data_IF_347440788436
#
_entry.id   IF_347440788436
#
_cell.length_a   1.000
_cell.length_b   1.000
_cell.length_c   1.000
_cell.angle_alpha   90.00
_cell.angle_beta   90.00
_cell.angle_gamma   90.00
#
_symmetry.space_group_name_H-M   'P 1'
#
loop_
_entity.id
_entity.type
_entity.pdbx_description
1 polymer ?
#
# COMPACT_ATOMS: atom_id res chain seq x y z
N UNK A 1 -1.07 20.67 15.50
CA UNK A 1 -2.03 19.81 14.69
C UNK A 1 -3.04 18.91 15.30
N UNK A 2 -4.44 19.19 14.84
CA UNK A 2 -5.85 18.59 15.25
C UNK A 2 -5.35 17.36 15.64
N UNK A 3 -5.12 16.25 17.08
CA UNK A 3 -5.15 14.99 17.21
C UNK A 3 -5.61 14.40 17.28
N UNK A 4 -7.52 14.41 15.48
CA UNK A 4 -8.21 13.50 15.76
C UNK A 4 -8.64 13.16 14.48
N UNK A 5 -7.76 13.14 13.55
CA UNK A 5 -7.75 12.55 12.13
C UNK A 5 -7.55 11.17 12.23
N UNK A 6 -8.69 10.67 12.18
CA UNK A 6 -8.74 8.80 11.66
C UNK A 6 -8.65 8.69 10.20
N UNK A 7 -7.63 7.98 9.68
CA UNK A 7 -7.41 7.60 8.90
C UNK A 7 -7.54 6.11 8.33
N UNK A 8 -7.85 6.14 6.87
CA UNK A 8 -8.29 4.63 6.03
C UNK A 8 -7.25 3.63 5.49
N UNK A 9 -7.47 2.64 5.55
CA UNK A 9 -6.33 2.34 4.26
C UNK A 9 -7.12 1.82 2.66
N UNK A 10 -6.68 2.26 1.60
CA UNK A 10 -7.26 1.84 0.57
C UNK A 10 -6.31 1.32 -0.58
N UNK A 11 -6.68 0.53 -1.46
CA UNK A 11 -6.16 -0.07 -2.70
C UNK A 11 -6.98 0.85 -4.12
N UNK A 12 -5.94 0.99 -4.70
CA UNK A 12 -6.06 0.85 -6.45
C UNK A 12 -4.73 -0.47 -6.99
N UNK A 13 -5.13 -0.59 -8.37
CA UNK A 13 -4.18 -1.34 -9.20
C UNK A 13 -3.98 -0.50 -10.43
N UNK A 14 -2.92 -0.73 -11.32
CA UNK A 14 -2.73 -0.91 -12.51
C UNK A 14 -2.03 -1.97 -13.43
N UNK A 15 -3.12 -2.50 -14.02
CA UNK A 15 -2.61 -3.72 -14.81
C UNK A 15 -1.90 -3.37 -16.20
N UNK A 16 -0.90 -3.69 -16.58
CA UNK A 16 -0.06 -4.03 -17.93
C UNK A 16 -0.61 -4.83 -18.66
N UNK A 17 -1.66 -5.31 -19.08
CA UNK A 17 -2.43 -6.60 -19.82
C UNK A 17 -3.31 -7.14 -19.27
N UNK A 18 -4.19 -7.77 -19.89
CA UNK A 18 -5.26 -8.68 -19.64
C UNK A 18 -4.60 -9.91 -18.22
N UNK A 19 -3.58 -10.44 -19.29
CA UNK A 19 -3.07 -11.86 -18.03
C UNK A 19 -1.96 -11.67 -16.71
N UNK A 20 -2.17 -10.01 -16.60
CA UNK A 20 -1.60 -9.37 -15.65
C UNK A 20 -3.03 -9.04 -14.90
N UNK A 21 -3.92 -8.61 -15.23
CA UNK A 21 -4.97 -8.58 -14.48
C UNK A 21 -5.99 -9.30 -13.79
N UNK A 22 -5.95 -10.92 -14.34
CA UNK A 22 -6.36 -12.08 -14.03
C UNK A 22 -5.45 -12.64 -12.95
N UNK A 23 -4.55 -12.53 -12.81
CA UNK A 23 -3.24 -13.25 -11.61
C UNK A 23 -3.75 -11.71 -10.65
N UNK A 24 -3.66 -11.02 -10.58
CA UNK A 24 -3.64 -9.75 -9.63
C UNK A 24 -4.99 -9.63 -9.13
N UNK A 25 -6.70 -9.54 -9.92
CA UNK A 25 -7.57 -9.00 -9.24
C UNK A 25 -8.17 -10.14 -8.08
N UNK A 26 -7.99 -11.64 -7.94
CA UNK A 26 -8.43 -12.14 -6.79
C UNK A 26 -7.54 -11.27 -5.96
N UNK A 27 -6.41 -10.93 -5.28
CA UNK A 27 -5.27 -10.05 -4.18
C UNK A 27 -6.16 -8.80 -3.98
N UNK A 28 -6.52 -8.17 -5.66
CA UNK A 28 -6.83 -7.15 -5.11
C UNK A 28 -8.37 -6.70 -4.39
N UNK A 29 -8.87 -7.87 -4.72
CA UNK A 29 -10.50 -7.73 -4.30
C UNK A 29 -10.48 -7.75 -2.48
N UNK A 30 -9.32 -9.29 -2.66
CA UNK A 30 -9.37 -9.49 -1.07
C UNK A 30 -8.62 -8.40 -0.32
N UNK A 31 -7.53 -7.60 -0.98
CA UNK A 31 -7.37 -6.67 0.06
C UNK A 31 -8.05 -5.33 0.43
N UNK A 32 -8.82 -4.98 -0.58
CA UNK A 32 -9.94 -3.73 -0.63
C UNK A 32 -10.73 -4.90 0.24
N UNK A 33 -11.34 -6.20 0.74
CA UNK A 33 -12.21 -6.58 1.91
C UNK A 33 -11.29 -6.71 2.88
N UNK A 34 -10.41 -6.92 3.12
CA UNK A 34 -9.33 -7.03 4.53
C UNK A 34 -9.33 -5.36 4.88
N UNK A 35 -9.03 -4.75 3.93
CA UNK A 35 -8.78 -2.69 4.59
C UNK A 35 -10.22 -2.45 5.02
N UNK A 36 -11.37 -3.20 4.61
CA UNK A 36 -12.42 -2.31 5.38
C UNK A 36 -12.60 -2.04 6.86
N UNK A 37 -12.83 -1.21 6.92
CA UNK A 37 -12.59 -0.69 8.53
C UNK A 37 -11.53 -0.63 9.46
N UNK A 38 -10.82 -0.92 8.87
CA UNK A 38 -8.92 -0.81 9.32
C UNK A 38 -8.99 1.11 9.36
N UNK A 39 -9.08 1.70 10.46
CA UNK A 39 -8.92 2.99 10.94
C UNK A 39 -8.06 3.28 12.27
N UNK A 40 -7.33 4.52 12.21
CA UNK A 40 -5.76 4.28 12.77
C UNK A 40 -5.89 6.29 13.20
N UNK A 41 -5.26 6.10 13.70
CA UNK A 41 -5.17 7.78 14.47
C UNK A 41 -3.82 7.94 14.20
N UNK A 42 -3.51 9.10 13.97
CA UNK A 42 -1.80 10.08 13.90
C UNK A 42 -1.07 10.27 12.81
N UNK A 43 -1.87 9.72 11.81
CA UNK A 43 -1.74 9.23 10.33
C UNK A 43 -1.95 10.92 9.92
N UNK A 44 -0.85 11.82 9.03
CA UNK A 44 -0.61 13.21 8.93
C UNK A 44 -1.97 13.10 7.32
N UNK A 45 -2.86 12.40 7.20
CA UNK A 45 -3.58 12.39 5.68
C UNK A 45 -4.58 11.68 6.63
N UNK A 46 -6.16 11.62 5.82
CA UNK A 46 -7.15 10.62 5.83
C UNK A 46 -6.75 9.30 5.37
N UNK A 47 -6.08 9.29 4.38
CA UNK A 47 -6.27 7.83 3.67
C UNK A 47 -4.24 7.46 2.99
N UNK A 48 -4.18 6.18 3.36
CA UNK A 48 -3.29 5.39 3.32
C UNK A 48 -3.39 5.22 2.37
N UNK A 49 -3.10 5.12 0.92
CA UNK A 49 -3.24 4.11 -0.33
C UNK A 49 -2.40 2.91 -0.82
N UNK A 50 -2.20 1.87 -1.42
CA UNK A 50 -1.54 1.02 -1.97
C UNK A 50 -1.77 0.87 -3.53
N UNK A 51 -0.92 1.10 -4.12
CA UNK A 51 -1.58 0.78 -5.73
C UNK A 51 -0.33 -0.03 -5.98
N UNK A 52 -1.54 -1.61 -6.72
CA UNK A 52 -0.69 -2.17 -6.82
C UNK A 52 -0.01 -1.87 -8.49
N UNK A 53 1.05 -2.49 -8.93
CA UNK A 53 1.27 -1.74 -10.44
C UNK A 53 2.08 -2.62 -10.90
N UNK A 54 1.51 -4.03 -11.29
CA UNK A 54 1.25 -5.39 -12.10
C UNK A 54 1.53 -4.65 -13.40
N UNK A 55 3.15 -5.60 -13.85
CA UNK A 55 3.40 -5.72 -14.87
C UNK A 55 3.06 -6.51 -15.80
N UNK A 56 2.72 -6.50 -16.98
CA UNK A 56 2.12 -7.39 -17.76
C UNK A 56 2.71 -7.49 -19.25
N UNK A 57 3.26 -6.38 -19.51
CA UNK A 57 4.32 -6.25 -21.02
C UNK A 57 5.04 -4.89 -21.05
N UNK A 58 5.06 -4.57 -19.90
CA UNK A 58 6.35 -3.43 -19.95
C UNK A 58 8.04 -3.49 -19.37
N UNK A 59 8.44 -3.73 -19.87
CA UNK A 59 10.03 -4.28 -19.75
C UNK A 59 10.69 -3.11 -18.88
N UNK A 60 9.85 -1.85 -17.98
CA UNK A 60 10.80 -1.09 -17.95
C UNK A 60 10.12 -0.34 -16.36
N UNK A 61 9.41 -1.24 -16.22
CA UNK A 61 9.00 -0.78 -14.42
C UNK A 61 9.83 -1.37 -13.35
N UNK A 62 11.17 -1.21 -13.34
CA UNK A 62 12.10 -2.17 -13.07
C UNK A 62 12.35 -2.54 -11.06
N UNK A 63 11.45 -2.24 -10.91
CA UNK A 63 11.16 -2.55 -9.49
C UNK A 63 10.28 -3.54 -8.74
N UNK A 64 10.46 -4.31 -8.34
CA UNK A 64 9.75 -5.50 -7.20
C UNK A 64 9.66 -5.47 -5.98
N UNK A 65 8.65 -5.22 -5.38
CA UNK A 65 8.09 -4.44 -3.89
C UNK A 65 8.23 -3.10 -4.06
N UNK A 66 8.25 -2.32 -2.81
CA UNK A 66 7.58 -0.95 -2.62
C UNK A 66 8.41 0.24 -3.12
N UNK A 67 7.74 0.90 -4.24
CA UNK A 67 7.99 1.90 -4.84
C UNK A 67 8.06 3.28 -4.12
N UNK A 68 8.38 4.49 -4.92
CA UNK A 68 8.41 5.80 -4.21
C UNK A 68 6.82 6.31 -3.29
N UNK A 69 7.09 6.67 -2.16
CA UNK A 69 5.63 7.64 -1.87
C UNK A 69 5.37 8.70 -2.37
N UNK A 70 4.03 8.58 -3.18
CA UNK A 70 3.49 9.86 -3.83
C UNK A 70 2.46 10.85 -2.78
N UNK A 71 2.49 11.92 -2.35
CA UNK A 71 1.25 12.84 -1.92
C UNK A 71 0.89 13.38 -2.14
N UNK A 72 -0.49 12.76 -2.62
CA UNK A 72 -1.40 13.91 -2.97
C UNK A 72 -1.66 15.41 -3.10
N UNK A 73 -1.39 16.49 -3.78
CA UNK A 73 -1.32 17.68 -3.66
C UNK A 73 -2.50 18.83 -3.16
N UNK A 74 -3.92 17.91 -2.78
CA UNK A 74 -4.71 18.50 -1.61
C UNK A 74 -4.48 17.86 -0.82
N UNK A 75 -3.59 16.93 0.03
CA UNK A 75 -3.18 16.42 0.97
C UNK A 75 -4.55 15.15 1.62
N UNK A 76 -5.43 14.32 0.52
CA UNK A 76 -6.34 14.12 0.40
C UNK A 76 -5.67 12.39 0.87
N UNK A 77 -4.33 11.92 0.54
CA UNK A 77 -3.66 10.61 0.67
C UNK A 77 -2.24 10.60 0.51
N UNK A 78 -1.97 9.89 1.27
CA UNK A 78 -0.64 9.43 0.89
C UNK A 78 -0.37 7.60 0.51
N UNK A 79 0.15 7.91 -1.13
CA UNK A 79 0.32 6.54 -1.73
C UNK A 79 1.74 5.46 -1.91
N UNK A 80 1.29 4.70 -1.66
CA UNK A 80 2.63 3.71 -1.73
C UNK A 80 2.35 2.56 -2.97
N UNK A 81 3.47 3.13 -4.00
CA UNK A 81 3.30 1.68 -4.92
C UNK A 81 4.15 0.26 -4.58
N UNK A 82 3.34 -0.72 -5.10
CA UNK A 82 3.61 -2.17 -4.85
C UNK A 82 3.56 -2.75 -6.77
N UNK A 83 4.74 -3.18 -6.73
CA UNK A 83 5.39 -3.72 -8.11
C UNK A 83 5.45 -5.14 -7.92
N UNK A 84 4.36 -5.73 -8.52
CA UNK A 84 4.40 -7.46 -9.47
C UNK A 84 4.78 -7.27 -10.46
N UNK A 85 5.91 -8.48 -10.57
CA UNK A 85 6.32 -8.87 -11.85
C UNK A 85 5.87 -10.01 -12.15
N UNK A 86 6.07 -10.39 -13.80
CA UNK A 86 5.85 -11.47 -14.51
C UNK A 86 6.80 -12.90 -13.42
N UNK A 87 7.97 -12.53 -12.68
CA UNK A 87 8.21 -13.55 -12.08
C UNK A 87 7.54 -13.95 -10.83
N UNK A 88 6.68 -12.65 -10.07
CA UNK A 88 6.35 -13.21 -8.97
C UNK A 88 4.89 -13.68 -8.80
N UNK A 89 4.71 -14.54 -9.66
CA UNK A 89 2.95 -14.70 -10.06
C UNK A 89 2.81 -16.16 -9.50
N UNK A 90 3.81 -16.45 -8.87
CA UNK A 90 3.96 -17.86 -7.89
C UNK A 90 3.77 -17.54 -6.53
N UNK A 91 4.32 -16.61 -5.97
CA UNK A 91 4.47 -15.68 -4.61
C UNK A 91 3.41 -14.15 -5.13
N UNK A 92 2.63 -14.11 -5.35
CA UNK A 92 1.99 -12.82 -5.24
C UNK A 92 1.72 -12.15 -3.96
N UNK A 93 1.31 -12.94 -2.76
CA UNK A 93 0.20 -12.60 -1.70
C UNK A 93 2.15 -12.22 -0.61
N UNK A 94 3.46 -13.19 -0.68
CA UNK A 94 4.47 -12.57 -0.42
C UNK A 94 4.94 -11.33 -0.66
N UNK A 95 4.83 -11.05 -2.25
CA UNK A 95 5.36 -9.60 -2.70
C UNK A 95 4.83 -8.70 -2.09
N UNK A 96 3.63 -8.63 -2.16
CA UNK A 96 2.25 -7.95 -1.53
C UNK A 96 2.31 -7.65 0.29
N UNK A 97 2.63 -8.98 0.81
CA UNK A 97 2.87 -8.40 2.19
C UNK A 97 3.75 -8.03 1.91
N UNK A 98 5.11 -8.54 2.14
CA UNK A 98 6.71 -7.65 1.82
C UNK A 98 6.56 -6.02 1.78
N UNK A 99 5.88 -5.82 0.61
CA UNK A 99 5.59 -4.03 -0.05
C UNK A 99 4.71 -3.72 1.32
N UNK A 100 3.91 -4.44 2.06
CA UNK A 100 2.91 -3.61 2.54
C UNK A 100 3.69 -3.61 4.36
N UNK A 101 4.29 -4.54 4.89
CA UNK A 101 4.91 -4.28 5.86
C UNK A 101 6.66 -3.42 5.87
N UNK A 102 7.27 -3.62 4.52
CA UNK A 102 8.30 -2.58 4.52
C UNK A 102 7.99 -1.07 4.21
N UNK A 103 6.60 -0.60 3.89
CA UNK A 103 6.20 0.41 3.41
C UNK A 103 6.47 1.87 5.11
N UNK A 104 6.15 1.13 5.95
CA UNK A 104 6.56 2.34 6.92
C UNK A 104 7.76 2.89 6.71
N UNK A 105 9.25 2.04 6.71
CA UNK A 105 10.31 2.48 6.40
C UNK A 105 9.98 4.36 5.35
N UNK A 106 9.66 3.65 4.33
CA UNK A 106 9.46 4.61 2.90
C UNK A 106 8.25 5.72 3.34
N UNK A 107 7.25 5.72 4.39
CA UNK A 107 6.47 7.12 4.56
C UNK A 107 7.10 7.48 5.57
N UNK A 108 7.73 7.07 7.00
CA UNK A 108 8.68 7.62 7.34
C UNK A 108 9.32 8.66 7.18
N UNK A 109 10.27 8.32 5.86
CA UNK A 109 11.10 8.90 4.99
C UNK A 109 10.86 10.08 4.48
N UNK A 110 9.46 10.00 3.93
CA UNK A 110 8.27 10.78 3.00
C UNK A 110 7.61 11.76 3.60
N UNK A 111 7.44 11.64 4.75
CA UNK A 111 6.79 12.30 6.04
C UNK A 111 7.52 12.79 6.81
N UNK A 112 9.10 12.62 6.62
CA UNK A 112 10.07 13.54 7.51
C UNK A 112 10.56 15.15 6.37
N UNK A 113 10.92 13.75 4.93
CA UNK A 113 10.93 14.99 3.67
C UNK A 113 10.09 16.37 3.95
N UNK A 114 8.78 16.01 3.99
CA UNK A 114 7.67 17.08 4.07
C UNK A 114 7.70 18.37 5.32
N UNK A 115 8.63 17.84 6.35
CA UNK A 115 8.67 18.50 7.58
C UNK A 115 7.77 18.38 8.06
N UNK A 116 6.51 17.06 8.19
CA UNK A 116 5.20 16.73 9.25
C UNK A 116 5.96 16.58 10.36
N UNK A 117 5.96 17.24 11.60
CA UNK A 117 6.25 17.23 13.14
C UNK A 117 4.92 16.08 13.96
N UNK A 118 5.94 15.24 14.76
CA UNK A 118 4.97 14.54 15.32
C UNK A 118 3.88 13.55 14.72
N UNK A 119 4.98 12.84 13.66
CA UNK A 119 4.36 11.51 13.17
C UNK A 119 5.05 10.25 14.06
N UNK A 120 4.24 9.72 14.32
CA UNK A 120 5.10 8.21 15.30
C UNK A 120 5.21 7.50 13.91
N UNK A 121 6.08 6.52 13.77
CA UNK A 121 6.05 5.35 12.53
C UNK A 121 4.89 4.20 13.01
N UNK A 122 5.30 3.88 14.37
CA UNK A 122 4.78 2.88 15.34
C UNK A 122 3.13 2.49 15.38
N UNK A 123 2.52 3.98 14.77
CA UNK A 123 0.90 3.64 14.50
C UNK A 123 0.42 3.15 13.16
N UNK A 124 1.75 3.05 12.32
CA UNK A 124 1.52 1.98 11.02
C UNK A 124 1.79 0.47 11.33
N UNK A 125 2.10 0.34 12.00
CA UNK A 125 2.54 -0.95 12.53
C UNK A 125 0.98 -2.15 12.86
N UNK A 126 0.22 -1.82 14.00
CA UNK A 126 -0.69 -2.72 14.27
C UNK A 126 -2.07 -2.69 12.66
N UNK A 127 -2.09 -1.36 12.36
CA UNK A 127 -3.20 -1.68 11.10
C UNK A 127 -2.44 -2.20 9.73
N UNK A 128 -1.32 -2.39 10.12
CA UNK A 128 -0.41 -3.00 8.60
C UNK A 128 -0.61 -4.38 8.75
N UNK A 129 -0.30 -5.16 10.07
CA UNK A 129 -0.31 -6.09 10.56
C UNK A 129 -1.62 -6.58 10.56
N UNK A 130 -2.45 -6.33 10.93
CA UNK A 130 -4.10 -6.53 11.03
C UNK A 130 -4.59 -6.71 9.27
N UNK A 131 -3.90 -5.77 8.40
CA UNK A 131 -4.26 -5.69 7.36
C UNK A 131 -3.85 -7.28 6.53
N UNK A 132 -2.34 -7.48 6.37
CA UNK A 132 -1.57 -8.41 6.25
C UNK A 132 -2.43 -10.04 6.63
N UNK A 133 -2.90 -9.94 8.28
CA UNK A 133 -3.66 -11.26 8.26
C UNK A 133 -4.99 -11.46 8.20
N UNK A 134 -5.47 -10.34 7.57
CA UNK A 134 -6.93 -10.32 7.15
C UNK A 134 -6.69 -11.06 5.70
N UNK A 135 -6.08 -10.30 4.97
CA UNK A 135 -5.44 -10.61 3.62
C UNK A 135 -5.29 -11.83 3.44
N UNK A 136 -4.06 -12.62 4.00
CA UNK A 136 -3.64 -13.67 3.68
C UNK A 136 -5.13 -14.70 4.30
N UNK A 137 -6.15 -14.45 5.22
CA UNK A 137 -7.19 -15.20 5.12
C UNK A 137 -8.40 -15.29 4.48
N UNK A 138 -8.39 -14.30 3.71
CA UNK A 138 -9.45 -14.54 2.64
C UNK A 138 -8.99 -14.82 1.07
N UNK A 139 -7.38 -15.60 1.19
CA UNK A 139 -7.09 -16.10 -0.26
C UNK A 139 -7.67 -17.72 0.20
#
# INVERSE_FOLDING_TARGET
>A
MNSNLTATIDFSAQFGGHDAADAVLPHFRALKAAAKNIEFSGFPYPKLAFILRVDGEISQYGFSGTGEPDIDRDGDYLSIDIGITIQDRETIPQVIKSGIMNSPEIITAAIQFRRIKGFDPEILRAPLELLCERYISSL
#
